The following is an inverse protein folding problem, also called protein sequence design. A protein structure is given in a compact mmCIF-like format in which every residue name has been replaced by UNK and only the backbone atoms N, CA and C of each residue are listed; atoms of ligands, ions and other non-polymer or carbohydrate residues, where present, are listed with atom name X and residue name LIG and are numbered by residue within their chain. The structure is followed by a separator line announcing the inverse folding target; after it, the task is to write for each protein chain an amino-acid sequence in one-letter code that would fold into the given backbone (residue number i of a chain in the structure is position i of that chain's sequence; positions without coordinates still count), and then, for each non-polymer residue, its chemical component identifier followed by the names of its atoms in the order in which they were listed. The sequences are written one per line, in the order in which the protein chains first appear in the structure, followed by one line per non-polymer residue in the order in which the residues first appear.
data_IF_323913522227
#
_entry.id   IF_323913522227
#
_cell.length_a   1.000
_cell.length_b   1.000
_cell.length_c   1.000
_cell.angle_alpha   90.00
_cell.angle_beta   90.00
_cell.angle_gamma   90.00
#
_symmetry.space_group_name_H-M   'P 1'
#
loop_
_entity.id
_entity.type
_entity.pdbx_description
1 polymer ?
#
# COMPACT_ATOMS: atom_id res chain seq x y z
N UNK A 1 -6.19 16.84 12.53
CA UNK A 1 -6.46 15.68 11.01
C UNK A 1 -7.36 16.30 10.10
N UNK A 2 -6.71 16.62 8.88
CA UNK A 2 -7.26 17.29 7.94
C UNK A 2 -8.42 15.82 7.36
N UNK A 3 -9.62 16.22 6.57
CA UNK A 3 -10.19 14.99 5.69
C UNK A 3 -10.52 16.04 4.36
N UNK A 4 -10.23 14.96 3.43
CA UNK A 4 -10.78 15.40 2.26
C UNK A 4 -11.81 15.02 1.42
N UNK A 5 -12.69 15.45 1.13
CA UNK A 5 -13.43 14.34 -0.10
C UNK A 5 -13.42 14.40 -1.23
N UNK A 6 -12.31 13.87 -1.88
CA UNK A 6 -12.02 13.55 -3.44
C UNK A 6 -11.69 12.46 -3.90
N UNK A 7 -11.84 11.84 -4.95
CA UNK A 7 -11.36 11.21 -5.43
C UNK A 7 -9.41 10.65 -5.22
N UNK A 8 -8.95 9.54 -5.22
CA UNK A 8 -7.91 9.81 -4.62
C UNK A 8 -6.29 10.19 -5.76
N UNK A 9 -6.94 9.90 -6.93
CA UNK A 9 -6.17 9.73 -8.29
C UNK A 9 -6.30 11.93 -8.39
N UNK A 10 -7.20 12.46 -7.75
CA UNK A 10 -7.21 13.81 -8.19
C UNK A 10 -6.58 14.37 -6.70
N UNK A 11 -6.29 13.40 -5.68
CA UNK A 11 -5.93 14.21 -4.18
C UNK A 11 -4.58 13.95 -4.80
N UNK A 12 -3.68 13.07 -4.96
CA UNK A 12 -2.56 12.73 -5.15
C UNK A 12 -1.68 13.83 -6.54
N UNK A 13 -2.98 14.07 -7.44
CA UNK A 13 -2.02 14.73 -8.80
C UNK A 13 -1.59 16.20 -8.20
N UNK A 14 -2.72 17.01 -7.75
CA UNK A 14 -2.40 17.75 -6.91
C UNK A 14 -1.79 18.20 -5.50
N UNK A 15 -0.64 16.91 -5.26
CA UNK A 15 -0.01 16.71 -4.31
C UNK A 15 -0.44 16.50 -2.92
N UNK A 16 0.42 16.30 -2.56
CA UNK A 16 0.54 16.27 -0.78
C UNK A 16 0.97 17.92 -0.38
N UNK A 17 0.39 18.60 0.63
CA UNK A 17 1.07 19.79 0.67
C UNK A 17 2.27 20.02 0.95
N UNK A 18 3.37 19.23 1.45
CA UNK A 18 3.76 19.17 2.19
C UNK A 18 5.34 18.21 1.50
N UNK A 19 6.27 19.45 1.42
CA UNK A 19 7.69 19.06 0.34
C UNK A 19 8.52 17.91 0.18
N UNK A 20 7.60 17.13 1.14
CA UNK A 20 8.23 15.51 1.37
C UNK A 20 7.47 14.23 1.60
N UNK A 21 6.14 14.61 0.84
CA UNK A 21 5.06 13.83 1.24
C UNK A 21 5.02 12.68 2.35
N UNK A 22 3.87 12.28 2.47
CA UNK A 22 4.06 11.63 4.03
C UNK A 22 5.06 10.55 4.24
N UNK A 23 5.16 10.31 5.59
CA UNK A 23 5.89 9.03 6.33
C UNK A 23 5.57 8.18 5.75
N UNK A 24 3.82 7.55 5.89
CA UNK A 24 3.54 6.44 5.87
C UNK A 24 1.83 6.68 5.03
N UNK A 25 1.49 5.83 4.10
CA UNK A 25 0.00 5.91 3.78
C UNK A 25 -0.40 4.31 4.14
N UNK A 26 -1.56 4.73 4.95
CA UNK A 26 -2.32 3.24 4.79
C UNK A 26 -3.39 3.53 4.18
N UNK A 27 -3.94 2.40 3.29
CA UNK A 27 -4.96 2.12 2.37
C UNK A 27 -5.59 0.84 2.67
N UNK A 28 -7.06 0.87 2.13
CA UNK A 28 -8.18 0.22 2.42
C UNK A 28 -9.05 0.27 1.38
N UNK A 29 -8.55 -0.26 0.02
CA UNK A 29 -9.54 0.10 -1.12
C UNK A 29 -10.95 -0.86 -1.23
N UNK A 30 -11.83 -0.81 -1.73
CA UNK A 30 -12.45 -1.72 -1.89
C UNK A 30 -12.27 -3.26 -2.70
N UNK A 31 -13.24 -3.73 -2.81
CA UNK A 31 -12.65 -5.69 -3.40
C UNK A 31 -11.71 -5.79 -4.43
N UNK A 32 -12.04 -5.02 -5.38
CA UNK A 32 -11.56 -4.41 -6.68
C UNK A 32 -9.32 -4.24 -6.80
N UNK A 33 -8.89 -3.89 -5.19
CA UNK A 33 -8.45 -3.07 -5.35
C UNK A 33 -8.27 -1.77 -5.69
N UNK A 34 -6.87 -0.97 -5.43
CA UNK A 34 -6.79 0.74 -5.91
C UNK A 34 -6.64 0.49 -6.86
N UNK A 35 -6.31 -0.25 -7.81
CA UNK A 35 -6.06 -0.15 -8.70
C UNK A 35 -4.34 0.71 -9.83
N UNK A 36 -3.95 0.00 -10.91
CA UNK A 36 -2.79 0.30 -11.20
C UNK A 36 -1.99 1.86 -11.39
N UNK A 37 -3.56 3.01 -11.62
CA UNK A 37 -3.38 4.05 -11.46
C UNK A 37 -3.14 4.85 -9.97
N UNK A 38 -3.62 4.57 -8.98
CA UNK A 38 -3.80 4.70 -7.86
C UNK A 38 -2.35 4.46 -7.13
N UNK A 39 -1.84 3.19 -7.21
CA UNK A 39 -1.29 2.65 -6.84
C UNK A 39 0.41 2.97 -7.50
N UNK A 40 0.65 3.45 -8.66
CA UNK A 40 1.43 3.98 -9.03
C UNK A 40 1.60 5.87 -8.60
N UNK A 41 1.02 6.76 -8.31
CA UNK A 41 0.40 7.54 -8.10
C UNK A 41 1.41 7.32 -6.72
N UNK A 42 0.88 6.49 -6.00
CA UNK A 42 0.96 6.27 -4.15
C UNK A 42 2.70 6.05 -4.48
N UNK A 43 3.15 5.15 -5.45
CA UNK A 43 4.82 4.81 -5.26
C UNK A 43 5.67 5.88 -5.33
N UNK A 44 5.42 7.10 -6.09
CA UNK A 44 5.66 8.66 -6.47
C UNK A 44 5.31 9.53 -5.47
N UNK A 45 4.67 9.38 -4.58
CA UNK A 45 4.13 10.24 -3.65
C UNK A 45 5.27 10.62 -2.75
N UNK A 46 6.17 10.20 -2.42
CA UNK A 46 7.20 10.51 -1.57
C UNK A 46 6.99 10.02 -0.26
N UNK A 47 6.48 8.62 -0.35
CA UNK A 47 5.84 7.62 1.16
C UNK A 47 7.25 7.00 0.93
N UNK A 48 7.39 6.74 2.18
CA UNK A 48 8.66 6.30 2.75
C UNK A 48 7.84 4.31 3.53
N UNK A 49 6.72 4.34 3.73
CA UNK A 49 6.14 3.18 3.80
C UNK A 49 4.63 3.21 3.22
N UNK A 50 4.48 2.13 2.74
CA UNK A 50 2.79 1.80 2.32
C UNK A 50 2.14 0.34 3.07
N UNK A 51 1.16 0.77 3.83
CA UNK A 51 0.31 -0.22 4.64
C UNK A 51 -0.89 -0.63 3.83
N UNK A 52 -0.80 -1.84 2.73
CA UNK A 52 -2.17 -2.01 2.12
C UNK A 52 -2.92 -3.31 2.91
N UNK A 53 -4.45 -2.51 2.92
CA UNK A 53 -5.32 -4.02 3.53
C UNK A 53 -6.04 -4.18 2.65
N UNK A 54 -6.37 -5.49 2.34
CA UNK A 54 -7.57 -6.02 1.50
C UNK A 54 -7.95 -7.30 1.76
N UNK A 55 -9.32 -7.57 1.41
CA UNK A 55 -10.04 -8.50 1.76
C UNK A 55 -10.34 -9.78 0.18
N UNK A 56 -9.99 -9.39 -0.74
CA UNK A 56 -9.28 -10.16 -2.29
C UNK A 56 -7.67 -10.52 -2.00
N UNK A 57 -7.42 -11.71 -2.18
CA UNK A 57 -6.11 -11.64 -2.15
C UNK A 57 -5.47 -11.52 -3.56
N UNK A 58 -6.50 -11.42 -4.84
CA UNK A 58 -6.07 -10.93 -6.17
C UNK A 58 -5.74 -9.97 -6.37
N UNK A 59 -6.76 -9.20 -6.00
CA UNK A 59 -6.45 -7.79 -6.04
C UNK A 59 -5.58 -6.94 -4.80
N UNK A 60 -5.62 -7.83 -3.80
CA UNK A 60 -4.71 -6.91 -3.23
C UNK A 60 -3.11 -7.68 -3.98
N UNK A 61 -2.59 -8.52 -4.00
CA UNK A 61 -1.46 -9.42 -4.67
C UNK A 61 -0.75 -8.14 -5.98
N UNK A 62 -2.39 -8.41 -7.30
CA UNK A 62 -1.91 -6.88 -8.03
C UNK A 62 -1.62 -5.79 -7.69
N UNK A 63 -2.09 -5.19 -6.68
CA UNK A 63 -1.55 -3.95 -6.31
C UNK A 63 -0.31 -3.98 -5.73
N UNK A 64 -0.27 -5.10 -5.00
CA UNK A 64 1.55 -5.08 -4.63
C UNK A 64 2.26 -5.33 -5.50
N UNK A 65 1.61 -5.98 -6.32
CA UNK A 65 2.81 -6.00 -7.55
C UNK A 65 3.11 -4.89 -8.41
N UNK A 66 2.76 -3.81 -8.47
CA UNK A 66 2.77 -2.48 -9.19
C UNK A 66 3.86 -2.18 -7.81
N UNK A 67 3.51 -1.45 -7.13
CA UNK A 67 4.42 -1.10 -5.94
C UNK A 67 6.01 -1.89 -6.19
N UNK A 68 5.79 -3.01 -5.86
CA UNK A 68 6.98 -4.17 -6.57
C UNK A 68 7.71 -4.03 -7.90
N UNK A 69 7.26 -3.68 -8.43
CA UNK A 69 7.52 -3.20 -10.10
C UNK A 69 8.07 -1.80 -9.99
N UNK A 70 7.60 -1.07 -9.10
CA UNK A 70 7.96 0.23 -8.49
C UNK A 70 9.34 0.35 -8.12
N UNK A 71 9.85 -0.86 -7.41
CA UNK A 71 11.10 -1.32 -6.58
C UNK A 71 10.81 -1.26 -5.09
N UNK A 72 9.46 -0.71 -4.81
CA UNK A 72 9.33 -1.21 -3.27
C UNK A 72 9.42 -2.26 -2.71
N UNK A 73 9.63 -2.77 -1.45
CA UNK A 73 10.19 -3.95 -0.96
C UNK A 73 9.34 -4.22 -0.38
N UNK A 74 8.60 -5.61 -0.80
CA UNK A 74 7.33 -6.60 0.68
C UNK A 74 8.11 -6.40 1.81
N UNK A 75 7.86 -6.26 2.66
CA UNK A 75 8.68 -6.69 3.63
C UNK A 75 7.76 -7.74 5.31
N UNK A 76 6.33 -6.92 5.36
CA UNK A 76 5.39 -7.94 5.95
C UNK A 76 4.30 -8.33 5.23
N UNK A 77 3.62 -9.49 5.49
CA UNK A 77 2.62 -9.93 4.67
C UNK A 77 1.85 -10.79 5.59
N UNK A 78 0.71 -10.19 6.27
CA UNK A 78 -0.04 -11.40 7.38
C UNK A 78 -1.50 -11.24 6.94
N UNK A 79 -2.78 -12.51 6.87
CA UNK A 79 -3.76 -12.79 7.04
C UNK A 79 -4.54 -13.22 8.28
N UNK A 80 -5.59 -12.20 8.25
CA UNK A 80 -6.22 -11.80 9.36
C UNK A 80 -7.32 -12.30 9.26
N UNK A 81 -7.89 -13.65 10.00
CA UNK A 81 -9.42 -13.97 9.99
C UNK A 81 -10.58 -12.99 10.34
N UNK A 82 -10.52 -11.63 10.01
CA UNK A 82 -11.51 -10.79 11.33
C UNK A 82 -13.12 -11.03 11.27
N UNK A 83 -13.13 -11.69 10.55
CA UNK A 83 -14.93 -12.52 10.49
C UNK A 83 -14.86 -14.08 10.57
N UNK A 84 -14.67 -13.93 11.97
CA UNK A 84 -15.03 -15.80 12.23
C UNK A 84 -16.10 -16.45 11.55
N UNK A 85 -15.89 -18.29 11.08
CA UNK A 85 -16.51 -18.34 9.94
C UNK A 85 -17.74 -18.27 9.23
N UNK A 86 -16.67 -17.35 8.82
CA UNK A 86 -16.87 -16.94 7.10
C UNK A 86 -15.21 -17.54 6.38
N UNK A 87 -15.59 -17.64 4.80
CA UNK A 87 -14.37 -17.50 3.79
C UNK A 87 -13.72 -16.12 3.62
N UNK A 88 -13.54 -14.91 4.64
CA UNK A 88 -13.16 -13.63 4.20
C UNK A 88 -12.17 -13.59 5.04
N UNK A 89 -11.22 -13.27 4.99
CA UNK A 89 -9.61 -13.40 4.73
C UNK A 89 -9.22 -11.66 4.58
N UNK A 90 -8.51 -10.63 5.46
CA UNK A 90 -7.83 -9.69 5.22
C UNK A 90 -6.57 -9.88 5.22
N UNK A 91 -6.13 -9.41 4.13
CA UNK A 91 -4.46 -9.23 3.80
C UNK A 91 -3.93 -8.00 4.51
N UNK A 92 -2.52 -7.93 4.97
CA UNK A 92 -2.05 -7.05 5.57
C UNK A 92 -1.26 -6.95 5.04
N UNK A 93 -0.30 -6.25 3.58
CA UNK A 93 0.73 -5.97 3.55
C UNK A 93 1.67 -4.57 3.51
N UNK A 94 2.93 -4.92 4.20
CA UNK A 94 3.44 -3.68 4.54
C UNK A 94 5.35 -3.95 3.52
N UNK A 95 4.92 -2.37 2.68
CA UNK A 95 6.12 -2.24 1.69
C UNK A 95 7.09 -0.70 2.16
N UNK A 96 8.29 -1.42 1.75
CA UNK A 96 8.94 -0.11 2.56
C UNK A 96 9.53 0.75 1.14
N UNK A 97 9.73 1.96 0.73
CA UNK A 97 9.96 2.43 -0.41
C UNK A 97 11.45 2.27 -1.26
N UNK A 98 11.79 2.10 -2.00
CA UNK A 98 13.33 1.45 -2.29
C UNK A 98 14.72 2.89 -1.70
N UNK A 99 15.25 1.93 -1.57
CA UNK A 99 16.60 2.34 -0.34
C UNK A 99 17.52 2.82 -1.49
N UNK A 100 18.18 3.97 -1.56
CA UNK A 100 19.16 4.19 -2.62
C UNK A 100 20.41 3.14 -2.47
N UNK A 101 20.53 1.96 -1.24
CA UNK A 101 21.22 1.27 -1.58
C UNK A 101 20.76 -0.14 -1.55
N UNK A 102 20.17 -1.08 -2.31
CA UNK A 102 19.85 -2.12 -2.90
C UNK A 102 19.92 -3.14 -1.58
N UNK A 103 19.61 -2.97 -0.12
CA UNK A 103 19.42 -3.32 0.88
C UNK A 103 18.23 -4.59 1.07
N UNK A 104 18.75 -5.96 0.86
CA UNK A 104 17.71 -6.66 1.60
C UNK A 104 17.33 -6.54 3.29
N UNK A 105 15.75 -7.30 2.57
CA UNK A 105 15.14 -7.46 3.70
C UNK A 105 15.98 -8.28 4.98
N UNK A 106 15.13 -8.00 6.15
CA UNK A 106 15.47 -9.31 7.25
C UNK A 106 14.07 -9.85 7.20
N UNK A 107 14.22 -10.96 7.17
CA UNK A 107 13.27 -11.78 7.64
C UNK A 107 13.26 -12.02 8.87
N UNK A 108 11.46 -11.64 9.43
CA UNK A 108 10.96 -11.63 10.56
C UNK A 108 10.37 -12.69 10.54
N UNK A 109 10.75 -14.20 10.96
CA UNK A 109 10.25 -15.14 11.23
C UNK A 109 9.81 -14.58 12.62
N UNK A 110 8.63 -14.77 13.34
CA UNK A 110 8.09 -15.00 14.61
C UNK A 110 6.48 -14.75 14.23
#
# INVERSE_FOLDING_TARGET
MRTVGARVEDFLADGPADAGGPDVVVLDPPRGGAGVEVMSALAAAGARRIVHVGCDPASLARDVGVLVAAGWRLVDLRGVAAFPGTHHVEGLAVLDAPTADGGVARENVD
#
